data_IF_359937191368
#
_entry.id   IF_359937191368
#
_cell.length_a   1.000
_cell.length_b   1.000
_cell.length_c   1.000
_cell.angle_alpha   90.00
_cell.angle_beta   90.00
_cell.angle_gamma   90.00
#
_symmetry.space_group_name_H-M   'P 1'
#
loop_
_entity.id
_entity.type
_entity.pdbx_description
1 polymer ?
#
# COMPACT_ATOMS: atom_id res chain seq x y z
N UNK A 1 -9.14 -14.37 43.14
CA UNK A 1 -9.64 -13.36 42.02
C UNK A 1 -8.59 -12.58 42.26
N UNK A 2 -7.59 -12.18 41.22
CA UNK A 2 -6.46 -11.17 41.22
C UNK A 2 -7.34 -10.11 40.74
N UNK A 3 -7.72 -8.63 41.69
CA UNK A 3 -8.11 -7.41 41.07
C UNK A 3 -7.38 -7.04 40.41
N UNK A 4 -6.90 -7.10 38.81
CA UNK A 4 -6.23 -6.06 38.36
C UNK A 4 -6.71 -4.64 38.40
N UNK A 5 -5.54 -3.78 38.69
CA UNK A 5 -6.36 -2.59 39.34
C UNK A 5 -5.99 -1.55 37.87
N UNK A 6 -6.73 -0.98 37.77
CA UNK A 6 -7.36 -0.24 36.75
C UNK A 6 -6.17 0.53 36.05
N UNK A 7 -4.75 1.02 36.28
CA UNK A 7 -3.22 1.14 36.24
C UNK A 7 -2.80 -0.14 35.67
N UNK A 8 -2.83 -1.24 35.85
CA UNK A 8 -2.11 -2.30 35.32
C UNK A 8 -3.23 -2.82 34.18
N UNK A 9 -4.58 -2.39 33.92
CA UNK A 9 -5.13 -2.53 32.53
C UNK A 9 -4.63 -1.52 31.45
N UNK A 10 -4.54 -0.27 32.13
CA UNK A 10 -3.85 0.71 31.09
C UNK A 10 -2.94 0.61 30.52
N UNK A 11 -1.47 0.24 31.38
CA UNK A 11 -0.14 -0.21 30.78
C UNK A 11 -0.48 -1.52 29.98
N UNK A 12 -1.08 -2.45 30.43
CA UNK A 12 -0.82 -3.61 29.29
C UNK A 12 -2.02 -2.96 28.12
N UNK A 13 -2.61 -2.40 27.91
CA UNK A 13 -3.06 -1.32 26.51
C UNK A 13 -2.29 -0.59 25.69
N UNK A 14 -1.85 -0.22 26.95
CA UNK A 14 -0.34 0.71 25.92
C UNK A 14 0.47 -0.12 25.49
N UNK A 15 1.21 -1.42 25.74
CA UNK A 15 2.05 -2.37 25.60
C UNK A 15 1.18 -2.72 24.26
N UNK A 16 -0.10 -3.38 24.59
CA UNK A 16 -0.82 -4.06 23.20
C UNK A 16 -0.78 -2.90 21.65
N UNK A 17 -1.22 -1.28 22.34
CA UNK A 17 -1.00 -0.80 21.11
C UNK A 17 0.27 -0.59 20.66
N UNK A 18 1.47 -0.27 21.31
CA UNK A 18 2.34 0.08 21.07
C UNK A 18 3.03 -1.15 20.16
N UNK A 19 2.89 -2.38 20.13
CA UNK A 19 3.42 -3.70 19.65
C UNK A 19 2.19 -3.77 18.60
N UNK A 20 1.17 -3.66 18.52
CA UNK A 20 0.26 -3.62 16.85
C UNK A 20 0.76 -2.17 16.17
N UNK A 21 0.94 -1.52 16.66
CA UNK A 21 1.38 -0.17 15.71
C UNK A 21 1.70 -0.36 14.55
N UNK A 22 2.87 -1.10 14.55
CA UNK A 22 4.49 -1.15 14.03
C UNK A 22 4.01 -1.91 12.55
N UNK A 23 3.20 -3.04 13.12
CA UNK A 23 2.20 -4.36 12.33
C UNK A 23 1.65 -3.57 11.04
N UNK A 24 0.66 -2.68 11.74
CA UNK A 24 -0.52 -2.24 10.85
C UNK A 24 0.03 -1.26 10.41
N UNK A 25 1.59 -0.58 10.43
CA UNK A 25 2.29 0.70 9.74
C UNK A 25 2.61 0.02 8.74
N UNK A 26 3.50 -1.05 8.84
CA UNK A 26 4.08 -2.26 7.73
C UNK A 26 2.55 -2.86 6.49
N UNK A 27 1.06 -2.94 7.15
CA UNK A 27 0.71 -3.68 6.31
C UNK A 27 -0.15 -2.32 5.68
N UNK A 28 -0.50 -1.04 6.09
CA UNK A 28 -0.88 0.01 5.20
C UNK A 28 0.54 0.54 3.95
N UNK A 29 1.75 0.50 4.57
CA UNK A 29 2.89 0.76 3.57
C UNK A 29 2.79 -0.03 2.45
N UNK A 30 2.81 -1.63 2.75
CA UNK A 30 2.81 -3.07 1.68
C UNK A 30 1.57 -2.78 0.66
N UNK A 31 0.01 -2.44 1.62
CA UNK A 31 -1.50 -2.10 1.11
C UNK A 31 -1.32 -1.19 -0.43
N UNK A 32 -0.06 0.43 0.03
CA UNK A 32 -0.54 1.59 -0.39
C UNK A 32 0.44 0.81 -1.68
N UNK A 33 1.54 0.03 -1.59
CA UNK A 33 2.71 0.02 -2.55
C UNK A 33 2.39 -0.96 -3.61
N UNK A 34 1.20 -1.82 -3.19
CA UNK A 34 0.01 -2.23 -4.47
C UNK A 34 -0.68 -1.17 -5.42
N UNK A 35 -0.34 -0.25 -5.51
CA UNK A 35 -0.73 0.56 -6.37
C UNK A 35 0.13 -0.08 -8.35
N UNK A 36 -0.65 -1.16 -8.23
CA UNK A 36 -0.43 -1.47 -9.57
C UNK A 36 -0.05 -0.57 -10.68
N UNK A 37 0.89 0.00 -11.10
CA UNK A 37 0.46 0.22 -12.42
C UNK A 37 -0.25 -0.47 -13.44
N UNK A 38 -1.21 -0.54 -13.25
CA UNK A 38 -2.11 -0.78 -14.45
C UNK A 38 -1.18 -0.95 -15.86
N UNK A 39 -0.49 -1.73 -16.73
CA UNK A 39 -0.27 -1.30 -17.68
C UNK A 39 -0.60 -1.85 -19.12
N UNK A 40 -1.17 -1.18 -19.58
CA UNK A 40 -2.14 -1.21 -21.08
C UNK A 40 -1.15 -1.42 -21.78
N UNK A 41 -1.26 -2.36 -23.13
CA UNK A 41 -0.64 -2.46 -24.17
C UNK A 41 -0.81 -1.50 -25.36
N UNK A 42 0.09 -0.98 -25.95
CA UNK A 42 0.27 0.28 -26.96
C UNK A 42 -0.36 -0.40 -28.01
N UNK A 43 -1.48 -0.10 -28.81
CA UNK A 43 -1.80 -0.42 -29.66
C UNK A 43 -1.19 -0.35 -31.08
N UNK A 44 -0.52 0.10 -31.01
CA UNK A 44 0.63 0.65 -32.20
C UNK A 44 1.59 -0.23 -32.31
N UNK A 45 2.84 -0.22 -31.32
CA UNK A 45 4.18 -1.29 -31.02
C UNK A 45 3.89 -2.42 -30.06
N UNK A 46 2.54 -2.31 -29.43
CA UNK A 46 2.08 -3.62 -28.59
C UNK A 46 3.21 -3.66 -27.60
N UNK A 47 4.19 -2.49 -27.53
CA UNK A 47 5.18 -2.68 -26.02
C UNK A 47 3.98 -2.12 -24.77
N UNK A 48 4.08 -2.97 -23.56
CA UNK A 48 3.85 -3.02 -22.29
C UNK A 48 3.86 -1.62 -21.90
N UNK A 49 3.21 -0.28 -21.59
CA UNK A 49 3.14 0.70 -20.93
C UNK A 49 2.51 1.17 -20.23
N UNK A 50 2.64 2.11 -18.67
CA UNK A 50 1.57 2.39 -17.64
C UNK A 50 0.53 2.98 -18.40
N UNK A 51 -0.89 2.38 -17.72
CA UNK A 51 -2.17 2.95 -18.26
C UNK A 51 -2.28 4.50 -18.00
N UNK A 52 -1.56 5.00 -17.23
CA UNK A 52 -1.68 6.43 -16.67
C UNK A 52 -0.86 7.05 -18.17
N UNK A 53 0.21 6.75 -18.56
CA UNK A 53 0.83 7.37 -20.17
C UNK A 53 -0.25 7.75 -20.90
N UNK A 54 0.42 8.79 -21.00
CA UNK A 54 -0.24 9.25 -22.04
C UNK A 54 0.00 9.47 -23.92
N UNK A 55 1.31 8.52 -23.68
CA UNK A 55 2.48 9.13 -25.22
C UNK A 55 2.78 7.54 -24.57
N UNK A 56 2.99 6.94 -25.77
CA UNK A 56 4.06 5.30 -25.87
C UNK A 56 5.43 6.05 -25.92
N UNK A 57 6.29 5.41 -24.69
CA UNK A 57 7.72 5.66 -25.29
C UNK A 57 8.95 4.99 -26.17
N UNK A 58 7.47 3.80 -26.54
CA UNK A 58 8.68 3.23 -27.55
C UNK A 58 8.30 3.52 -29.07
N UNK A 59 7.02 4.06 -29.49
CA UNK A 59 6.68 4.97 -30.79
C UNK A 59 6.30 5.94 -30.65
N UNK A 60 6.07 6.77 -29.56
CA UNK A 60 5.50 8.13 -29.97
C UNK A 60 3.98 8.17 -29.87
N UNK A 61 3.40 7.04 -30.25
CA UNK A 61 2.06 7.15 -30.30
C UNK A 61 0.85 7.62 -29.40
N UNK A 62 0.09 8.46 -29.27
CA UNK A 62 -0.96 8.88 -28.12
C UNK A 62 -1.91 7.56 -27.76
N UNK A 63 -1.98 7.00 -26.15
CA UNK A 63 -2.53 6.38 -26.31
C UNK A 63 -4.14 6.56 -25.33
N UNK A 64 -4.39 7.51 -25.75
CA UNK A 64 -5.61 7.86 -25.48
C UNK A 64 -6.69 7.10 -25.67
#
# INVERSE_FOLDING_TARGET
>A
MGRIGLGEVLILLVILGVLATPAIVVVLLLARGKQTSALKVCPACRRQVSARALQCPGCGDPLS
#
